data_IF_321687025161
#
_entry.id   IF_321687025161
#
_cell.length_a   1.000
_cell.length_b   1.000
_cell.length_c   1.000
_cell.angle_alpha   90.00
_cell.angle_beta   90.00
_cell.angle_gamma   90.00
#
_symmetry.space_group_name_H-M   'P 1'
#
loop_
_entity.id
_entity.type
_entity.pdbx_description
1 polymer ?
#
# COMPACT_ATOMS: atom_id res chain seq x y z
N UNK A 1 35.97 -14.94 -18.21
CA UNK A 1 35.37 -13.45 -18.54
C UNK A 1 34.44 -13.92 -19.28
N UNK A 2 32.80 -13.03 -19.03
CA UNK A 2 32.68 -11.87 -18.58
C UNK A 2 31.47 -12.18 -17.76
N UNK A 3 31.03 -12.51 -16.46
CA UNK A 3 29.55 -12.61 -15.61
C UNK A 3 29.51 -11.27 -15.24
N UNK A 4 29.24 -10.47 -16.02
CA UNK A 4 29.54 -8.88 -16.09
C UNK A 4 28.13 -8.03 -16.21
N UNK A 5 26.90 -9.33 -17.33
CA UNK A 5 25.94 -8.65 -17.94
C UNK A 5 24.64 -8.78 -16.83
N UNK A 6 24.52 -8.69 -15.71
CA UNK A 6 23.26 -8.68 -15.16
C UNK A 6 23.18 -7.38 -14.58
N UNK A 7 24.19 -6.78 -14.20
CA UNK A 7 24.21 -5.26 -13.89
C UNK A 7 23.88 -4.05 -14.04
N UNK A 8 23.00 -4.17 -15.24
CA UNK A 8 22.45 -3.53 -16.49
C UNK A 8 21.31 -3.31 -16.68
N UNK A 9 20.43 -4.45 -16.16
CA UNK A 9 18.91 -4.56 -16.35
C UNK A 9 18.33 -3.90 -15.12
N UNK A 10 19.26 -3.71 -13.87
CA UNK A 10 17.98 -3.67 -12.56
C UNK A 10 18.40 -1.64 -12.49
N UNK A 11 19.50 -1.15 -13.28
CA UNK A 11 19.26 0.49 -13.37
C UNK A 11 17.96 1.37 -14.25
N UNK A 12 17.07 -0.17 -14.43
CA UNK A 12 15.20 0.43 -15.37
C UNK A 12 14.77 0.37 -13.98
N UNK A 13 14.86 -0.43 -12.74
CA UNK A 13 13.63 0.01 -11.78
C UNK A 13 14.17 1.10 -10.91
N UNK A 14 15.57 1.65 -11.17
CA UNK A 14 16.24 2.90 -10.27
C UNK A 14 16.00 3.96 -11.25
N UNK A 15 15.31 4.07 -11.87
CA UNK A 15 14.62 5.13 -12.75
C UNK A 15 14.15 6.43 -11.06
N UNK A 16 13.71 6.01 -9.95
CA UNK A 16 13.89 7.23 -8.91
C UNK A 16 15.65 7.49 -8.85
N UNK A 17 16.09 8.30 -9.58
CA UNK A 17 17.16 9.28 -9.44
C UNK A 17 18.12 8.72 -8.33
N UNK A 18 18.98 7.70 -8.76
CA UNK A 18 20.61 7.54 -7.79
C UNK A 18 21.03 8.97 -7.88
N UNK A 19 20.61 9.69 -6.41
CA UNK A 19 21.31 10.89 -6.43
C UNK A 19 20.78 12.11 -5.73
N UNK A 20 19.18 11.84 -5.53
CA UNK A 20 18.55 12.57 -5.03
C UNK A 20 17.22 11.96 -4.36
N UNK A 21 17.54 12.36 -2.80
CA UNK A 21 16.34 11.94 -1.89
C UNK A 21 16.04 10.93 -1.85
N UNK A 22 16.67 9.82 -1.45
CA UNK A 22 15.48 8.60 -1.31
C UNK A 22 15.13 8.81 0.31
N UNK A 23 15.89 9.45 1.13
CA UNK A 23 15.13 9.75 2.22
C UNK A 23 14.09 10.92 2.75
N UNK A 24 13.66 11.69 1.76
CA UNK A 24 12.97 12.67 1.57
C UNK A 24 11.73 11.50 0.80
N UNK A 25 11.85 10.89 -0.26
CA UNK A 25 10.82 10.16 -0.61
C UNK A 25 10.12 9.18 0.71
N UNK A 26 11.46 8.22 1.23
CA UNK A 26 10.96 7.71 2.21
C UNK A 26 9.79 8.40 3.38
N UNK A 27 10.69 9.62 3.63
CA UNK A 27 10.23 10.38 5.09
C UNK A 27 8.54 11.01 4.33
N UNK A 28 8.35 11.27 3.10
CA UNK A 28 7.24 11.99 2.41
C UNK A 28 6.01 10.62 2.43
N UNK A 29 6.15 9.05 2.14
CA UNK A 29 5.21 8.24 1.70
C UNK A 29 4.79 7.69 3.42
N UNK A 30 5.73 7.37 3.94
CA UNK A 30 5.81 7.27 5.72
C UNK A 30 4.29 8.19 5.88
N UNK A 31 4.56 9.61 6.02
CA UNK A 31 3.72 10.43 7.00
C UNK A 31 2.54 10.29 6.00
N UNK A 32 2.67 10.14 4.39
CA UNK A 32 1.27 9.78 3.92
C UNK A 32 0.28 8.24 4.56
N UNK A 33 1.41 6.86 4.68
CA UNK A 33 0.88 6.02 5.17
C UNK A 33 0.45 6.37 6.49
N UNK A 34 0.93 6.46 7.25
CA UNK A 34 0.22 6.88 8.65
C UNK A 34 -0.84 7.98 8.59
N UNK A 35 -0.68 8.97 7.85
CA UNK A 35 -2.13 9.55 7.36
C UNK A 35 -2.91 8.94 6.78
N UNK A 36 -3.13 7.91 6.24
CA UNK A 36 -3.93 7.17 5.68
C UNK A 36 -4.70 6.23 6.28
N UNK A 37 -4.02 5.61 7.32
CA UNK A 37 -3.88 4.42 8.33
C UNK A 37 -4.87 5.22 9.43
N UNK A 38 -4.55 6.73 9.67
CA UNK A 38 -5.45 7.38 10.68
C UNK A 38 -7.09 7.10 10.23
N UNK A 39 -6.98 7.86 8.66
CA UNK A 39 -8.62 8.16 7.85
C UNK A 39 -9.27 6.72 8.21
N UNK A 40 -8.57 5.57 7.71
CA UNK A 40 -9.13 3.88 7.50
C UNK A 40 -9.99 3.78 9.13
N UNK A 41 -9.20 4.26 10.05
CA UNK A 41 -9.47 3.82 11.65
C UNK A 41 -10.59 4.96 11.62
N UNK A 42 -10.41 5.95 11.52
CA UNK A 42 -11.82 6.96 11.81
C UNK A 42 -13.50 6.51 11.01
N UNK A 43 -13.16 5.87 10.00
CA UNK A 43 -13.73 5.47 9.48
C UNK A 43 -14.38 3.61 9.62
N UNK A 44 -13.82 3.19 10.25
CA UNK A 44 -13.36 1.81 10.99
C UNK A 44 -13.44 0.85 9.77
N UNK A 45 -12.76 1.30 9.06
CA UNK A 45 -12.22 0.27 7.62
C UNK A 45 -11.30 -0.42 7.98
N UNK A 46 -11.63 -1.70 7.53
CA UNK A 46 -10.87 -2.71 7.80
C UNK A 46 -10.32 -3.64 6.05
N UNK A 47 -9.15 -3.84 6.19
CA UNK A 47 -8.25 -4.38 4.83
C UNK A 47 -7.36 -4.99 5.14
N UNK A 48 -8.00 -6.96 5.05
CA UNK A 48 -7.01 -7.92 5.29
C UNK A 48 -5.87 -7.36 4.94
N UNK A 49 -5.14 -7.18 3.28
CA UNK A 49 -4.04 -6.69 2.64
C UNK A 49 -3.93 -5.30 3.50
N UNK A 50 -4.47 -4.03 3.56
CA UNK A 50 -3.23 -3.31 3.98
C UNK A 50 -2.92 -3.78 5.47
N UNK A 51 -3.45 -4.78 6.70
CA UNK A 51 -3.38 -5.05 7.21
C UNK A 51 -1.72 -5.88 7.59
N UNK A 52 -1.79 -6.57 6.36
CA UNK A 52 -0.68 -7.49 6.13
C UNK A 52 0.62 -7.00 5.90
N UNK A 53 0.26 -5.96 4.43
CA UNK A 53 1.46 -5.24 4.42
C UNK A 53 1.92 -4.06 5.82
N UNK A 54 1.03 -3.56 6.63
CA UNK A 54 1.62 -2.87 7.74
C UNK A 54 2.56 -4.07 8.85
N UNK A 55 2.36 -5.02 8.96
CA UNK A 55 2.70 -6.32 10.04
C UNK A 55 3.92 -6.71 8.83
N UNK A 56 3.77 -6.95 7.60
CA UNK A 56 4.80 -7.19 6.55
C UNK A 56 6.07 -6.40 7.03
N UNK A 57 5.70 -4.73 6.87
CA UNK A 57 6.56 -3.91 7.14
C UNK A 57 7.35 -3.95 8.49
N UNK A 58 6.56 -3.80 9.67
CA UNK A 58 6.91 -4.21 10.95
C UNK A 58 8.23 -5.16 11.36
N UNK A 59 7.52 -5.92 10.66
CA UNK A 59 8.54 -7.57 10.62
C UNK A 59 9.51 -7.70 9.51
N UNK A 60 9.43 -6.82 8.81
CA UNK A 60 10.55 -6.45 7.68
C UNK A 60 12.02 -5.13 8.84
N UNK A 61 11.37 -4.80 9.63
CA UNK A 61 12.38 -3.15 10.06
C UNK A 61 13.04 -4.01 11.42
N UNK A 62 11.95 -5.05 12.06
CA UNK A 62 12.74 -5.87 13.04
C UNK A 62 14.16 -6.27 12.63
N UNK A 63 13.81 -7.20 11.12
CA UNK A 63 14.88 -8.09 10.66
C UNK A 63 15.72 -6.60 10.16
N UNK A 64 15.77 -6.01 10.03
CA UNK A 64 16.72 -5.41 9.48
C UNK A 64 17.42 -4.54 10.35
N UNK A 65 16.94 -4.50 11.47
CA UNK A 65 17.69 -3.68 12.97
C UNK A 65 18.48 -4.78 13.52
N UNK A 66 18.42 -5.99 13.39
CA UNK A 66 18.98 -7.08 13.58
C UNK A 66 20.23 -7.35 12.99
N UNK A 67 20.03 -6.94 11.27
CA UNK A 67 21.18 -7.04 10.74
C UNK A 67 22.45 -5.93 10.79
N UNK A 68 21.37 -4.91 10.79
CA UNK A 68 22.61 -3.38 11.36
C UNK A 68 23.20 -3.52 12.74
N UNK A 69 22.74 -4.98 13.50
CA UNK A 69 23.56 -4.93 14.67
C UNK A 69 24.71 -6.41 14.53
N UNK A 70 24.79 -6.62 13.34
CA UNK A 70 25.84 -8.02 13.40
C UNK A 70 26.97 -6.81 13.05
N UNK A 71 28.32 -7.87 14.03
CA UNK A 71 29.93 -7.49 14.35
C UNK A 71 30.52 -7.99 13.03
N UNK A 72 29.97 -8.51 12.16
CA UNK A 72 30.41 -9.01 10.24
C UNK A 72 29.32 -9.06 9.31
N UNK A 73 29.54 -7.92 8.80
CA UNK A 73 28.53 -7.89 7.88
C UNK A 73 29.21 -8.43 6.49
N UNK A 74 29.35 -9.74 6.80
CA UNK A 74 28.98 -10.85 5.71
C UNK A 74 27.83 -11.17 5.03
N UNK A 75 27.92 -11.28 3.71
CA UNK A 75 26.93 -11.59 2.97
C UNK A 75 25.85 -12.90 3.45
N UNK A 76 26.73 -14.38 3.96
CA UNK A 76 25.82 -14.88 4.43
C UNK A 76 25.16 -14.82 5.67
N UNK A 77 25.82 -14.06 6.47
CA UNK A 77 24.95 -14.01 7.90
C UNK A 77 24.11 -12.73 7.81
N UNK A 78 23.88 -12.17 6.94
CA UNK A 78 22.70 -11.28 7.12
C UNK A 78 21.60 -11.76 6.16
N UNK A 79 21.51 -12.64 4.89
CA UNK A 79 21.06 -13.36 4.35
C UNK A 79 20.47 -14.53 5.22
N UNK A 80 21.19 -15.06 6.08
CA UNK A 80 20.78 -15.67 7.45
C UNK A 80 19.33 -14.78 7.96
N UNK A 81 19.78 -13.73 8.44
CA UNK A 81 19.04 -12.75 9.45
C UNK A 81 17.60 -12.89 8.82
N UNK A 82 18.19 -12.43 7.44
CA UNK A 82 16.65 -11.52 6.47
C UNK A 82 16.15 -12.84 6.31
N UNK A 83 16.43 -14.31 6.05
CA UNK A 83 15.63 -15.01 5.63
C UNK A 83 14.96 -16.06 7.03
N UNK A 84 15.39 -15.17 7.88
CA UNK A 84 14.82 -15.84 9.33
C UNK A 84 12.93 -15.40 9.20
N UNK A 85 12.22 -14.41 9.23
CA UNK A 85 11.30 -14.25 8.85
C UNK A 85 10.51 -14.07 7.73
N UNK A 86 11.58 -14.73 6.85
CA UNK A 86 10.84 -13.72 5.06
C UNK A 86 9.82 -14.34 4.71
N UNK A 87 8.61 -15.40 4.92
CA UNK A 87 7.89 -16.01 5.03
C UNK A 87 6.53 -14.51 5.31
N UNK A 88 6.94 -13.81 6.55
CA UNK A 88 5.74 -12.67 7.21
C UNK A 88 5.98 -11.46 6.02
N UNK A 89 6.97 -11.59 4.99
CA UNK A 89 6.85 -10.25 4.19
C UNK A 89 7.62 -9.91 3.13
N UNK A 90 7.54 -12.02 2.50
CA UNK A 90 7.97 -11.86 0.82
C UNK A 90 7.09 -11.37 -0.04
N UNK A 91 5.91 -11.88 0.07
CA UNK A 91 4.90 -11.17 -0.67
C UNK A 91 4.48 -9.70 -0.94
N UNK A 92 4.91 -8.75 0.43
CA UNK A 92 5.39 -7.30 0.51
C UNK A 92 6.18 -7.02 -0.66
N UNK A 93 7.28 -7.56 -1.39
CA UNK A 93 8.07 -7.23 -1.93
C UNK A 93 8.00 -7.71 -3.54
N UNK A 94 7.20 -8.10 -3.70
CA UNK A 94 6.44 -8.98 -4.89
C UNK A 94 5.98 -7.55 -5.81
N UNK A 95 6.98 -7.37 -7.28
CA UNK A 95 6.49 -6.58 -8.20
C UNK A 95 6.10 -7.47 -9.25
N UNK A 96 4.87 -7.34 -9.89
CA UNK A 96 3.92 -7.47 -11.15
C UNK A 96 4.70 -6.97 -12.00
N UNK A 97 5.43 -7.39 -13.37
CA UNK A 97 6.16 -6.72 -14.74
C UNK A 97 6.21 -7.87 -15.55
N UNK A 98 5.51 -7.60 -17.04
CA UNK A 98 5.27 -8.42 -17.76
C UNK A 98 5.22 -9.87 -17.60
N UNK A 99 3.85 -9.83 -16.84
CA UNK A 99 3.49 -11.25 -16.16
C UNK A 99 4.50 -12.16 -15.21
N UNK A 100 5.38 -11.12 -14.89
CA UNK A 100 6.37 -12.02 -13.97
C UNK A 100 6.65 -11.00 -12.88
N UNK A 101 6.61 -12.32 -11.61
CA UNK A 101 7.18 -11.39 -9.90
C UNK A 101 8.43 -11.49 -10.06
N UNK A 102 9.06 -10.60 -9.55
CA UNK A 102 9.93 -9.97 -8.98
C UNK A 102 10.02 -9.70 -7.79
N UNK A 103 10.37 -10.45 -6.73
CA UNK A 103 10.74 -10.37 -5.65
C UNK A 103 12.18 -9.75 -5.13
N UNK A 104 12.32 -7.74 -4.79
CA UNK A 104 12.83 -7.39 -4.58
C UNK A 104 14.14 -7.43 -3.06
N UNK A 105 13.79 -8.55 -2.71
CA UNK A 105 15.12 -8.84 -1.81
C UNK A 105 15.93 -9.51 -2.10
N UNK A 106 16.37 -10.35 -2.83
CA UNK A 106 17.20 -11.17 -3.44
C UNK A 106 18.52 -10.64 -3.81
N UNK A 107 19.37 -9.89 -3.12
CA UNK A 107 20.35 -9.20 -3.54
C UNK A 107 21.62 -9.34 -2.43
N UNK A 108 22.65 -9.58 -2.84
CA UNK A 108 23.89 -9.87 -2.36
C UNK A 108 24.54 -8.21 -2.81
N UNK A 109 25.10 -7.80 -1.23
CA UNK A 109 25.25 -6.20 -1.42
C UNK A 109 26.88 -6.38 -1.05
N UNK A 110 27.69 -5.32 -1.35
CA UNK A 110 29.05 -5.22 -1.67
C UNK A 110 29.66 -4.80 0.15
N UNK A 111 28.99 -3.87 0.70
CA UNK A 111 29.27 -3.09 1.80
C UNK A 111 27.93 -3.33 2.83
N UNK A 112 27.67 -2.25 4.17
CA UNK A 112 26.52 -1.82 4.78
C UNK A 112 25.91 -0.38 4.46
N UNK A 113 26.64 0.02 3.64
CA UNK A 113 26.03 1.57 2.57
C UNK A 113 25.07 1.28 1.72
N UNK A 114 25.52 -0.32 0.81
CA UNK A 114 25.03 -0.59 -0.42
C UNK A 114 23.34 -1.33 0.05
N UNK A 115 23.62 -2.26 1.30
CA UNK A 115 22.42 -2.75 2.07
C UNK A 115 21.27 -2.10 2.66
N UNK A 116 22.07 -0.72 3.08
CA UNK A 116 21.08 0.60 3.50
C UNK A 116 20.56 0.86 2.15
N UNK A 117 21.21 1.69 1.74
CA UNK A 117 20.30 2.15 0.30
C UNK A 117 19.32 1.39 -0.48
N UNK A 118 19.63 0.28 -0.69
CA UNK A 118 18.84 -0.94 -0.97
C UNK A 118 17.73 -1.37 -0.43
N UNK A 119 17.89 -1.42 1.41
CA UNK A 119 16.72 -1.57 1.99
C UNK A 119 16.07 -0.13 1.78
N UNK A 120 16.03 0.73 1.85
CA UNK A 120 15.61 2.24 1.92
C UNK A 120 14.71 2.75 0.14
N UNK A 121 15.14 1.60 -0.54
CA UNK A 121 14.35 1.56 -1.64
C UNK A 121 13.30 0.57 -1.73
N UNK A 122 13.30 -0.81 -1.24
CA UNK A 122 12.82 -1.45 -1.06
C UNK A 122 11.59 -1.26 -0.04
N UNK A 123 11.83 -0.75 1.13
CA UNK A 123 10.57 0.27 2.33
C UNK A 123 10.11 1.56 1.23
N UNK A 124 10.62 2.31 0.51
CA UNK A 124 9.47 3.29 -0.12
C UNK A 124 9.17 2.22 -1.10
N UNK A 125 8.73 1.17 -2.18
CA UNK A 125 7.88 0.63 -2.63
C UNK A 125 7.04 0.07 -2.18
N UNK A 126 7.59 -0.92 -0.67
CA UNK A 126 6.18 -0.99 0.13
C UNK A 126 5.42 -0.20 0.34
N UNK A 127 5.58 1.35 0.89
CA UNK A 127 4.99 2.10 1.57
C UNK A 127 4.21 2.55 0.29
N UNK A 128 4.79 2.60 -1.11
CA UNK A 128 3.72 3.06 -2.09
C UNK A 128 2.89 1.78 -2.17
N UNK A 129 2.81 0.82 -2.20
CA UNK A 129 1.83 -0.20 -2.23
C UNK A 129 0.76 -0.41 -1.34
N UNK A 130 1.36 0.09 -0.21
CA UNK A 130 0.24 0.34 1.19
C UNK A 130 -0.60 1.43 1.02
N UNK A 131 0.02 2.71 0.52
CA UNK A 131 -0.65 3.84 0.07
C UNK A 131 -1.88 3.51 -0.72
N UNK A 132 -1.61 3.27 -2.12
CA UNK A 132 -2.28 2.21 -3.12
C UNK A 132 -3.36 1.39 -2.56
N UNK A 133 -3.19 0.26 -1.68
CA UNK A 133 -4.35 -0.17 -1.27
C UNK A 133 -5.40 0.55 -0.47
N UNK A 134 -4.61 1.34 0.41
CA UNK A 134 -5.07 2.35 1.61
C UNK A 134 -6.09 3.42 1.11
N UNK A 135 -5.96 3.92 -0.37
CA UNK A 135 -7.08 4.55 -1.16
C UNK A 135 -7.81 3.68 -2.04
N UNK A 136 -7.49 2.71 -2.02
CA UNK A 136 -8.48 1.52 -2.62
C UNK A 136 -9.66 1.26 -1.55
N UNK A 137 -9.41 0.76 -0.40
CA UNK A 137 -9.92 0.47 0.83
C UNK A 137 -10.91 1.71 1.16
N UNK A 138 -10.35 2.88 1.04
CA UNK A 138 -11.38 4.13 0.99
C UNK A 138 -12.57 4.32 0.07
N UNK A 139 -11.78 4.18 -1.07
CA UNK A 139 -12.92 4.46 -2.65
C UNK A 139 -13.79 3.46 -2.55
N UNK A 140 -13.43 2.07 -2.08
CA UNK A 140 -14.69 0.96 -2.28
C UNK A 140 -15.66 1.44 -0.92
N UNK A 141 -15.03 1.79 0.03
CA UNK A 141 -16.08 1.75 1.19
C UNK A 141 -17.00 3.28 0.79
N UNK A 142 -16.24 4.06 0.23
CA UNK A 142 -17.00 5.49 -0.07
C UNK A 142 -18.46 4.07 -1.54
N UNK A 143 -17.99 3.88 -2.18
CA UNK A 143 -18.87 3.13 -3.47
C UNK A 143 -19.86 2.47 -2.67
N UNK A 144 -19.28 1.54 -1.45
CA UNK A 144 -19.95 0.94 -0.50
C UNK A 144 -21.38 1.88 -0.26
N UNK A 145 -20.76 2.87 0.50
CA UNK A 145 -21.93 4.00 1.42
C UNK A 145 -22.72 4.61 0.24
N UNK A 146 -22.41 4.25 -0.51
CA UNK A 146 -23.22 5.59 -1.99
C UNK A 146 -24.33 4.61 -2.33
N UNK A 147 -23.94 3.28 -2.54
CA UNK A 147 -24.51 1.97 -3.34
C UNK A 147 -25.94 1.76 -1.80
N UNK A 148 -25.45 1.81 -0.72
CA UNK A 148 -26.98 1.65 0.65
C UNK A 148 -27.57 2.84 0.68
N UNK A 149 -26.84 4.06 0.13
CA UNK A 149 -27.83 4.83 0.09
C UNK A 149 -28.42 5.02 -0.81
N UNK A 150 -28.45 4.51 -2.45
CA UNK A 150 -28.97 4.47 -2.96
C UNK A 150 -30.01 3.20 -3.22
N UNK A 151 -29.61 2.33 -2.75
CA UNK A 151 -30.87 1.38 -2.08
C UNK A 151 -32.10 1.85 -1.09
N UNK A 152 -31.25 2.31 -0.22
CA UNK A 152 -32.54 3.14 0.76
C UNK A 152 -33.72 4.38 0.15
N UNK A 153 -33.03 5.39 -0.55
CA UNK A 153 -33.50 5.65 -1.37
C UNK A 153 -34.41 5.06 -2.55
N UNK A 154 -34.13 4.35 -3.44
CA UNK A 154 -34.78 4.04 -4.30
C UNK A 154 -36.22 2.38 -3.63
N UNK A 155 -35.90 2.01 -2.24
CA UNK A 155 -36.78 0.85 -1.62
C UNK A 155 -37.97 2.11 -1.37
N UNK A 156 -37.48 3.50 -0.95
CA UNK A 156 -38.48 4.18 -0.16
C UNK A 156 -39.31 4.73 -1.34
N UNK A 157 -38.34 5.09 -2.54
CA UNK A 157 -39.36 5.89 -3.68
C UNK A 157 -40.30 4.54 -4.27
N UNK A 158 -40.11 3.31 -4.63
CA UNK A 158 -40.80 2.19 -5.12
C UNK A 158 -41.86 2.25 -4.06
N UNK A 159 -41.69 2.78 -2.67
CA UNK A 159 -42.94 2.65 -1.41
C UNK A 159 -43.86 3.58 -1.77
N UNK A 160 -43.77 4.59 -2.66
CA UNK A 160 -44.46 6.19 -2.59
C UNK A 160 -44.94 5.92 -4.22
N UNK A 161 -44.64 5.03 -4.62
CA UNK A 161 -44.63 4.71 -6.63
C UNK A 161 -44.26 5.70 -7.18
N UNK A 162 -42.97 6.14 -7.02
CA UNK A 162 -41.99 7.03 -7.53
C UNK A 162 -40.99 6.48 -7.88
N UNK A 163 -40.51 6.52 -9.76
CA UNK A 163 -39.12 6.57 -9.85
C UNK A 163 -38.17 7.41 -10.04
N UNK A 164 -36.87 6.90 -10.01
CA UNK A 164 -35.77 7.38 -9.41
C UNK A 164 -35.67 9.26 -10.65
N UNK A 165 -36.00 8.57 -11.70
CA UNK A 165 -35.88 9.82 -12.70
C UNK A 165 -36.91 11.10 -12.37
N UNK A 166 -38.10 10.61 -11.97
CA UNK A 166 -38.81 11.40 -11.15
C UNK A 166 -38.23 12.54 -9.98
N UNK A 167 -38.00 11.60 -8.95
CA UNK A 167 -36.90 12.02 -7.64
C UNK A 167 -35.80 12.71 -8.29
N UNK A 168 -34.92 12.40 -8.84
CA UNK A 168 -33.88 13.33 -9.74
C UNK A 168 -34.51 14.69 -10.05
N UNK A 169 -35.64 14.91 -10.87
CA UNK A 169 -36.12 16.52 -10.89
C UNK A 169 -36.62 17.08 -9.83
N UNK A 170 -36.72 16.48 -9.06
CA UNK A 170 -37.30 17.19 -7.77
C UNK A 170 -35.88 18.60 -7.43
N UNK A 171 -36.80 19.85 -6.94
CA UNK A 171 -36.02 20.95 -6.30
C UNK A 171 -35.52 20.17 -5.14
N UNK A 172 -33.72 20.38 -4.28
CA UNK A 172 -33.55 20.28 -3.71
C UNK A 172 -34.49 20.03 -1.81
N UNK A 173 -35.18 21.20 -1.88
CA UNK A 173 -36.07 21.64 -0.93
C UNK A 173 -37.15 20.49 -0.96
N UNK A 174 -37.79 20.14 -1.87
CA UNK A 174 -38.86 19.06 -1.88
C UNK A 174 -38.24 17.35 -2.27
N UNK A 175 -37.15 17.43 -2.87
CA UNK A 175 -36.13 16.09 -1.91
C UNK A 175 -36.12 15.64 -0.71
N UNK A 176 -35.73 16.73 0.40
CA UNK A 176 -35.61 17.01 1.84
C UNK A 176 -36.50 16.69 2.43
N UNK A 177 -37.91 17.26 1.47
CA UNK A 177 -39.01 17.24 2.10
C UNK A 177 -39.71 15.54 2.36
N UNK A 178 -39.47 15.02 0.97
CA UNK A 178 -39.56 13.50 0.89
C UNK A 178 -38.81 12.39 1.66
N UNK A 179 -37.63 12.73 1.25
CA UNK A 179 -36.87 12.24 2.36
C UNK A 179 -36.92 12.38 3.81
N UNK A 180 -37.59 13.03 4.48
CA UNK A 180 -38.65 12.61 5.45
C UNK A 180 -39.28 11.84 6.18
N UNK A 181 -40.31 11.57 5.03
CA UNK A 181 -41.07 10.45 4.62
C UNK A 181 -40.83 9.17 4.33
N UNK A 182 -39.29 9.08 4.39
CA UNK A 182 -38.46 7.60 4.14
C UNK A 182 -38.69 7.03 5.09
N UNK A 183 -38.54 5.78 5.47
CA UNK A 183 -39.17 4.77 6.44
C UNK A 183 -37.97 3.58 6.67
#
# INVERSE_FOLDING_TARGET
MKRIFIFSLLSMFFGISYGQNVDETLNKRSIRTDSLTLELQKYNIQDNKVEYLQNARKVLKSAIDDVLKLEDFNNKTMQKVLMKPLTEYYDAFNVERDKKTINTLRYGFKNKEDFVSHYKAAEALLLSKLIDLQYQALIDDAQRVIDEVNMYISRNLKRLGMTIEEYEKLSENDKKLLEKSFK
#
